data_IF_078775276454
#
_entry.id   IF_078775276454
#
_cell.length_a   1.000
_cell.length_b   1.000
_cell.length_c   1.000
_cell.angle_alpha   90.00
_cell.angle_beta   90.00
_cell.angle_gamma   90.00
#
_symmetry.space_group_name_H-M   'P 1'
#
loop_
_entity.id
_entity.type
_entity.pdbx_description
1 polymer ?
#
# COMPACT_ATOMS: atom_id res chain seq x y z
N UNK A 1 23.54 -43.23 -28.70
CA UNK A 1 24.10 -41.98 -27.82
C UNK A 1 22.56 -41.27 -28.12
N UNK A 2 21.97 -41.66 -26.99
CA UNK A 2 20.42 -40.04 -26.85
C UNK A 2 21.13 -38.90 -26.21
N UNK A 3 20.73 -37.95 -27.39
CA UNK A 3 20.78 -36.55 -26.96
C UNK A 3 19.20 -36.01 -26.01
N UNK A 4 19.07 -36.47 -24.51
CA UNK A 4 17.90 -35.77 -24.07
C UNK A 4 17.64 -34.06 -24.42
N UNK A 5 16.91 -33.61 -25.40
CA UNK A 5 16.75 -32.10 -25.37
C UNK A 5 16.81 -31.71 -23.55
N UNK A 6 17.69 -30.52 -23.75
CA UNK A 6 17.29 -29.58 -22.23
C UNK A 6 16.45 -28.37 -22.71
N UNK A 7 15.27 -28.85 -22.05
CA UNK A 7 14.38 -28.08 -21.48
C UNK A 7 14.84 -26.89 -20.83
N UNK A 8 14.72 -25.83 -21.72
CA UNK A 8 15.66 -24.25 -21.40
C UNK A 8 13.71 -23.98 -20.94
N UNK A 9 13.70 -23.89 -19.71
CA UNK A 9 12.92 -23.14 -18.86
C UNK A 9 12.49 -21.47 -19.45
N UNK A 10 12.48 -20.68 -20.43
CA UNK A 10 12.10 -19.70 -20.44
C UNK A 10 11.92 -18.71 -19.55
N UNK A 11 12.27 -18.50 -18.29
CA UNK A 11 12.02 -17.58 -17.30
C UNK A 11 11.28 -15.86 -17.84
N UNK A 12 10.29 -16.24 -17.73
CA UNK A 12 9.21 -15.12 -18.82
C UNK A 12 9.89 -13.97 -17.25
N UNK A 13 10.65 -13.09 -17.83
CA UNK A 13 11.49 -11.78 -17.39
C UNK A 13 10.18 -11.01 -16.86
N UNK A 14 9.67 -10.65 -15.89
CA UNK A 14 8.55 -10.09 -15.30
C UNK A 14 8.82 -8.23 -15.24
N UNK A 15 8.07 -7.82 -16.18
CA UNK A 15 8.47 -6.41 -16.17
C UNK A 15 8.55 -5.52 -14.65
N UNK A 16 9.52 -4.80 -15.19
CA UNK A 16 9.74 -3.54 -13.74
C UNK A 16 8.93 -2.35 -13.71
N UNK A 17 7.94 -2.14 -13.15
CA UNK A 17 6.99 -1.49 -12.71
C UNK A 17 7.63 0.06 -12.06
N UNK A 18 7.01 0.64 -12.23
CA UNK A 18 6.95 2.42 -11.53
C UNK A 18 5.88 2.72 -11.32
N UNK A 19 4.96 3.40 -10.13
CA UNK A 19 4.01 4.20 -9.56
C UNK A 19 4.14 5.50 -9.28
N UNK A 20 3.72 6.61 -10.29
CA UNK A 20 3.44 8.02 -9.32
C UNK A 20 2.52 8.53 -9.07
N UNK A 21 1.90 8.93 -8.26
CA UNK A 21 0.93 8.92 -7.82
C UNK A 21 0.93 10.51 -7.11
N UNK A 22 -0.09 11.57 -7.66
CA UNK A 22 -0.39 12.81 -7.83
C UNK A 22 -2.03 12.86 -6.92
N UNK A 23 -1.94 13.08 -5.07
CA UNK A 23 -2.75 12.89 -4.32
C UNK A 23 -3.44 14.40 -4.61
N UNK A 24 -3.25 15.17 -4.89
CA UNK A 24 -3.98 16.82 -4.73
C UNK A 24 -4.86 16.23 -6.47
N UNK A 25 -4.44 15.74 -7.71
CA UNK A 25 -5.30 15.12 -8.59
C UNK A 25 -6.69 13.84 -8.17
N UNK A 26 -5.99 13.25 -7.27
CA UNK A 26 -6.58 11.98 -7.42
C UNK A 26 -6.67 11.48 -5.45
N UNK A 27 -7.76 12.82 -5.16
CA UNK A 27 -8.08 12.11 -3.53
C UNK A 27 -8.30 10.75 -2.84
N UNK A 28 -9.63 10.34 -3.63
CA UNK A 28 -10.02 8.77 -3.51
C UNK A 28 -9.19 7.88 -3.58
N UNK A 29 -7.78 7.90 -4.15
CA UNK A 29 -7.11 7.11 -4.08
C UNK A 29 -6.49 6.11 -2.45
N UNK A 30 -6.73 7.33 -1.64
CA UNK A 30 -6.03 6.94 -0.31
C UNK A 30 -7.16 5.82 0.25
N UNK A 31 -8.45 5.70 -0.11
CA UNK A 31 -9.13 4.45 0.14
C UNK A 31 -8.69 3.48 -0.62
N UNK A 32 -8.28 2.94 -1.71
CA UNK A 32 -7.79 2.16 -2.61
C UNK A 32 -6.11 1.60 -2.83
N UNK A 33 -5.40 2.24 -1.32
CA UNK A 33 -4.13 2.53 -1.47
C UNK A 33 -3.39 1.12 -1.87
N UNK A 34 -4.30 0.19 -0.84
CA UNK A 34 -4.04 -1.39 -0.87
C UNK A 34 -4.14 -1.91 -2.45
N UNK A 35 -5.46 -2.10 -2.88
CA UNK A 35 -5.99 -2.07 -4.22
C UNK A 35 -4.59 -1.75 -5.64
N UNK A 36 -4.58 -0.18 -5.65
CA UNK A 36 -3.73 0.12 -6.21
C UNK A 36 -1.98 -0.97 -6.20
N UNK A 37 -1.50 -0.95 -5.09
CA UNK A 37 -0.64 -1.65 -5.08
C UNK A 37 -0.60 -3.29 -5.70
N UNK A 38 -1.89 -3.52 -5.09
CA UNK A 38 -1.75 -5.24 -5.94
C UNK A 38 -2.17 -4.99 -7.19
N UNK A 39 -2.99 -3.97 -7.88
CA UNK A 39 -3.16 -3.65 -9.23
C UNK A 39 -1.72 -3.68 -10.24
N UNK A 40 -0.79 -3.17 -9.28
CA UNK A 40 0.50 -2.79 -9.61
C UNK A 40 1.36 -4.06 -9.80
N UNK A 41 1.26 -4.85 -8.94
CA UNK A 41 1.87 -6.31 -8.41
C UNK A 41 1.65 -7.41 -9.48
N UNK A 42 0.22 -7.32 -9.88
CA UNK A 42 0.03 -8.16 -11.48
C UNK A 42 0.30 -7.45 -12.49
N UNK A 43 0.91 -6.54 -12.41
CA UNK A 43 1.35 -6.02 -14.07
C UNK A 43 3.04 -6.11 -14.31
N UNK A 44 3.62 -6.63 -12.82
CA UNK A 44 5.35 -6.75 -12.79
C UNK A 44 5.86 -6.39 -11.42
N UNK A 45 7.02 -6.53 -11.50
CA UNK A 45 7.58 -6.37 -10.01
C UNK A 45 7.68 -4.60 -9.79
N UNK A 46 6.95 -4.14 -8.86
CA UNK A 46 7.16 -2.51 -8.13
C UNK A 46 8.25 -2.38 -7.45
N UNK A 47 9.35 -1.74 -8.15
CA UNK A 47 11.06 -1.17 -7.83
C UNK A 47 10.55 0.15 -7.39
N UNK A 48 9.33 0.81 -8.09
CA UNK A 48 9.42 2.29 -7.73
C UNK A 48 8.36 2.32 -7.48
N UNK A 49 8.05 3.59 -6.11
CA UNK A 49 6.62 3.93 -5.56
C UNK A 49 7.04 5.53 -5.10
N UNK A 50 6.47 6.47 -5.73
CA UNK A 50 6.38 7.72 -5.35
C UNK A 50 4.72 8.52 -4.79
N UNK A 51 4.75 9.12 -4.09
CA UNK A 51 3.85 9.73 -3.65
C UNK A 51 3.28 11.34 -3.31
N UNK A 52 2.73 12.15 -4.01
CA UNK A 52 3.10 13.75 -3.87
C UNK A 52 2.09 14.19 -3.25
N UNK A 53 2.37 15.17 -2.03
CA UNK A 53 1.42 15.14 -1.35
C UNK A 53 1.59 16.74 -0.74
N UNK A 54 1.14 17.56 -0.01
CA UNK A 54 1.21 18.66 0.21
C UNK A 54 1.39 18.67 1.72
N UNK A 55 1.94 18.94 3.09
CA UNK A 55 2.05 18.91 4.08
C UNK A 55 1.11 19.87 4.81
N UNK A 56 0.92 21.02 3.75
CA UNK A 56 0.09 22.30 4.29
C UNK A 56 -1.11 21.52 4.35
N UNK A 57 -1.90 20.33 3.72
CA UNK A 57 -2.94 20.16 4.07
C UNK A 57 -3.40 18.83 4.78
N UNK A 58 -3.69 19.20 5.95
CA UNK A 58 -3.99 17.79 7.08
C UNK A 58 -4.42 16.57 6.13
N UNK A 59 -5.17 16.82 5.60
CA UNK A 59 -5.80 15.67 4.97
C UNK A 59 -4.50 14.90 3.56
N UNK A 60 -3.69 15.52 3.45
CA UNK A 60 -2.98 15.31 2.38
C UNK A 60 -1.90 14.30 3.39
N UNK A 61 -1.44 14.88 4.08
CA UNK A 61 -0.70 14.50 5.78
C UNK A 61 -1.33 13.25 6.23
N UNK A 62 -2.48 12.97 5.80
CA UNK A 62 -3.84 11.58 6.70
C UNK A 62 -2.74 10.32 5.72
N UNK A 63 -3.09 11.50 4.07
CA UNK A 63 -3.37 10.16 2.85
C UNK A 63 -1.39 9.35 3.43
N UNK A 64 -0.56 10.56 3.26
CA UNK A 64 0.84 10.36 3.14
C UNK A 64 0.99 9.22 4.29
N UNK A 65 0.72 9.27 5.34
CA UNK A 65 0.99 7.95 6.53
C UNK A 65 0.25 6.73 5.65
N UNK A 66 -0.86 6.84 5.44
CA UNK A 66 -1.37 5.68 4.33
C UNK A 66 -0.32 4.74 3.42
N UNK A 67 0.26 5.80 2.75
CA UNK A 67 1.11 5.10 1.29
C UNK A 67 2.55 5.00 1.92
N UNK A 68 2.91 5.57 3.18
CA UNK A 68 4.59 5.41 3.76
C UNK A 68 4.53 4.14 4.08
N UNK A 69 3.22 3.54 5.13
CA UNK A 69 3.23 1.88 5.45
C UNK A 69 2.83 1.33 4.25
N UNK A 70 2.51 1.64 2.92
CA UNK A 70 2.88 0.50 2.02
C UNK A 70 4.47 0.42 1.25
N UNK A 71 5.25 1.18 1.98
CA UNK A 71 6.51 1.43 1.06
C UNK A 71 6.75 2.39 0.11
N UNK A 72 5.81 3.89 0.38
CA UNK A 72 5.93 4.87 -1.43
C UNK A 72 6.98 5.49 0.17
N UNK A 73 7.89 6.57 -1.62
CA UNK A 73 8.53 7.00 -1.07
C UNK A 73 7.69 8.65 -1.60
N UNK A 74 7.32 9.30 -0.17
CA UNK A 74 6.21 10.16 0.30
C UNK A 74 6.97 11.68 -0.72
N UNK A 75 7.02 12.36 -1.48
CA UNK A 75 7.64 13.36 -1.19
C UNK A 75 6.28 14.52 -0.75
N UNK A 76 6.76 15.64 -0.50
CA UNK A 76 6.28 16.94 0.05
C UNK A 76 6.48 18.02 -0.79
N UNK A 77 5.42 18.05 -1.17
CA UNK A 77 5.83 19.72 -2.28
C UNK A 77 4.97 20.73 -1.81
N UNK A 78 5.78 21.10 -0.58
CA UNK A 78 4.82 22.27 0.50
C UNK A 78 4.50 24.17 -0.95
N UNK A 79 4.89 23.63 -1.77
CA UNK A 79 5.37 25.01 -2.56
C UNK A 79 3.51 25.32 -3.23
N UNK A 80 2.69 26.83 -2.62
CA UNK A 80 1.10 26.63 -3.51
C UNK A 80 1.34 27.26 -4.95
N UNK A 81 2.51 27.30 -5.24
CA UNK A 81 2.20 27.57 -6.47
C UNK A 81 1.61 26.33 -7.78
N UNK A 82 0.90 26.93 -8.53
CA UNK A 82 0.07 26.11 -9.24
C UNK A 82 0.83 25.27 -10.41
N UNK A 83 0.48 23.88 -10.49
CA UNK A 83 1.39 22.94 -10.50
C UNK A 83 3.08 22.24 -10.19
N UNK A 84 2.75 22.98 -9.10
CA UNK A 84 4.70 22.31 -8.40
C UNK A 84 4.64 20.87 -8.59
N UNK A 85 3.59 20.20 -7.47
CA UNK A 85 3.43 18.88 -8.02
C UNK A 85 3.56 18.35 -9.08
N UNK A 86 2.77 18.43 -9.90
CA UNK A 86 2.45 17.86 -11.09
C UNK A 86 4.30 18.31 -11.40
N UNK A 87 5.09 19.69 -11.79
CA UNK A 87 6.24 19.61 -12.13
C UNK A 87 7.33 18.31 -11.40
N UNK A 88 7.19 18.61 -10.13
CA UNK A 88 8.01 17.45 -9.33
C UNK A 88 7.83 16.00 -9.62
N UNK A 89 6.70 15.65 -9.96
CA UNK A 89 6.43 14.21 -10.55
C UNK A 89 7.07 14.11 -11.92
N UNK A 90 6.60 14.60 -12.68
CA UNK A 90 6.78 15.15 -14.10
C UNK A 90 8.70 14.56 -14.15
N UNK A 91 9.40 15.59 -13.36
CA UNK A 91 11.06 15.34 -13.38
C UNK A 91 10.95 14.32 -12.54
N UNK A 92 10.54 13.51 -11.30
CA UNK A 92 11.20 12.53 -10.99
C UNK A 92 11.09 10.78 -11.69
N UNK A 93 9.52 11.11 -12.62
CA UNK A 93 9.17 10.53 -13.43
C UNK A 93 10.55 10.12 -14.54
N UNK A 94 10.35 11.05 -15.16
CA UNK A 94 11.54 11.32 -15.82
C UNK A 94 13.20 11.03 -15.82
N UNK A 95 13.26 11.17 -14.76
CA UNK A 95 14.89 10.94 -14.19
C UNK A 95 14.83 9.16 -13.60
N UNK A 96 13.62 8.75 -12.96
CA UNK A 96 13.53 7.12 -12.55
C UNK A 96 13.50 6.35 -13.88
N UNK A 97 12.99 6.99 -14.89
CA UNK A 97 13.18 5.66 -16.05
C UNK A 97 14.66 6.19 -17.01
N UNK A 98 15.12 7.34 -16.65
CA UNK A 98 16.00 7.83 -17.69
C UNK A 98 16.97 6.85 -16.74
N UNK A 99 17.08 6.66 -15.98
CA UNK A 99 18.65 6.30 -14.68
C UNK A 99 18.57 4.32 -14.35
N UNK A 100 16.67 3.92 -15.23
CA UNK A 100 16.53 2.30 -14.50
C UNK A 100 16.32 1.99 -16.60
N UNK A 101 16.65 2.03 -17.34
CA UNK A 101 16.44 1.12 -18.64
C UNK A 101 15.66 -0.12 -18.46
N UNK A 102 15.72 -0.85 -17.23
CA UNK A 102 15.09 -2.25 -16.85
C UNK A 102 13.54 -1.69 -16.69
N UNK A 103 13.13 -0.50 -16.65
CA UNK A 103 11.92 -0.11 -16.00
C UNK A 103 10.96 -0.64 -17.69
N UNK A 104 9.92 -0.94 -17.21
CA UNK A 104 9.09 -1.06 -18.72
C UNK A 104 7.51 -0.68 -18.60
N UNK A 105 7.21 -0.69 -17.80
CA UNK A 105 5.92 -0.20 -17.20
C UNK A 105 6.09 1.00 -16.52
N UNK A 106 5.25 2.23 -16.07
CA UNK A 106 4.99 3.43 -15.60
C UNK A 106 3.24 3.33 -15.34
N UNK A 107 2.86 3.39 -14.02
CA UNK A 107 1.64 3.27 -13.74
C UNK A 107 1.69 4.49 -12.96
N UNK A 108 0.42 5.75 -13.81
CA UNK A 108 0.30 7.08 -13.31
C UNK A 108 -1.29 7.26 -13.12
N UNK A 109 -0.76 7.63 -11.44
CA UNK A 109 -2.34 8.03 -10.92
C UNK A 109 -2.56 9.47 -10.73
N UNK A 110 -3.27 9.70 -11.57
CA UNK A 110 -3.27 11.40 -12.00
C UNK A 110 -4.83 11.02 -12.94
N UNK A 111 -5.08 12.39 -13.42
CA UNK A 111 -6.57 12.40 -14.19
C UNK A 111 -6.25 13.91 -15.20
N UNK A 112 -5.18 14.73 -14.58
CA UNK A 112 -5.03 15.88 -15.73
C UNK A 112 -4.41 16.06 -17.37
N UNK A 113 -4.85 17.09 -17.97
CA UNK A 113 -4.37 16.93 -19.56
C UNK A 113 -2.72 17.37 -19.19
N UNK A 114 -2.67 18.22 -18.43
CA UNK A 114 -1.20 18.62 -18.14
C UNK A 114 -0.32 17.61 -18.13
N UNK A 115 -0.48 16.32 -17.89
CA UNK A 115 0.63 15.66 -18.07
C UNK A 115 0.56 15.22 -19.52
N UNK A 116 0.07 15.42 -20.44
CA UNK A 116 0.20 14.49 -22.07
C UNK A 116 1.21 14.58 -22.33
N UNK A 117 2.51 15.94 -21.83
CA UNK A 117 3.84 15.82 -22.33
C UNK A 117 4.47 14.65 -22.12
N UNK A 118 4.27 14.70 -20.56
CA UNK A 118 5.06 13.48 -19.77
C UNK A 118 4.69 12.31 -20.66
N UNK A 119 3.45 11.93 -20.66
CA UNK A 119 2.90 10.71 -21.62
C UNK A 119 3.37 10.42 -22.94
N UNK A 120 3.60 11.43 -23.59
CA UNK A 120 4.40 11.56 -24.90
C UNK A 120 5.44 11.01 -24.92
N UNK A 121 6.68 11.56 -24.07
CA UNK A 121 8.12 11.52 -24.03
C UNK A 121 7.80 9.53 -23.67
N UNK A 122 7.19 8.83 -22.68
CA UNK A 122 7.13 7.58 -21.95
C UNK A 122 6.93 6.57 -23.20
N UNK A 123 6.30 7.36 -23.98
CA UNK A 123 5.63 6.06 -24.94
C UNK A 123 6.77 6.33 -26.04
N UNK A 124 6.79 7.41 -26.18
CA UNK A 124 8.36 7.78 -27.60
C UNK A 124 9.56 6.91 -27.20
N UNK A 125 9.66 6.64 -25.95
CA UNK A 125 11.03 5.91 -25.34
C UNK A 125 10.64 4.13 -24.72
N UNK A 126 9.67 3.94 -25.43
CA UNK A 126 9.00 2.81 -25.41
C UNK A 126 8.92 2.09 -24.27
N UNK A 127 8.21 2.86 -23.24
CA UNK A 127 7.72 2.65 -22.05
C UNK A 127 6.32 2.07 -21.87
N UNK A 128 5.70 1.37 -21.84
CA UNK A 128 3.80 1.11 -21.20
C UNK A 128 3.54 2.15 -20.31
N UNK A 129 2.74 2.50 -20.53
CA UNK A 129 2.08 3.80 -19.48
C UNK A 129 0.50 3.50 -19.14
N UNK A 130 0.29 3.14 -18.02
CA UNK A 130 -1.36 2.90 -17.60
C UNK A 130 -1.67 4.08 -16.70
N UNK A 131 -2.59 4.17 -16.66
CA UNK A 131 -3.56 5.86 -15.85
C UNK A 131 -4.37 5.00 -15.44
N UNK A 132 -4.33 5.47 -13.96
CA UNK A 132 -5.42 5.28 -12.94
C UNK A 132 -5.95 6.84 -12.47
N UNK A 133 -7.38 7.32 -13.13
CA UNK A 133 -7.72 8.43 -12.65
C UNK A 133 -8.98 8.12 -11.32
N UNK A 134 -9.54 9.41 -11.19
CA UNK A 134 -10.78 9.44 -10.58
C UNK A 134 -11.94 9.45 -11.66
N UNK A 135 -13.09 9.17 -11.26
CA UNK A 135 -14.40 9.19 -12.46
C UNK A 135 -14.90 11.10 -11.93
N UNK A 136 -14.98 11.66 -13.37
CA UNK A 136 -15.44 13.23 -13.11
C UNK A 136 -14.07 13.79 -13.61
N UNK A 137 -13.13 13.31 -13.51
CA UNK A 137 -11.89 14.42 -13.01
C UNK A 137 -10.97 14.26 -14.25
N UNK A 138 -11.41 12.69 -15.21
CA UNK A 138 -10.56 12.28 -15.97
C UNK A 138 -10.94 12.89 -17.46
N UNK A 139 -9.69 13.64 -18.15
CA UNK A 139 -9.69 13.91 -19.23
C UNK A 139 -9.71 12.77 -20.39
N UNK A 140 -10.93 13.29 -21.45
CA UNK A 140 -11.14 11.73 -22.60
C UNK A 140 -9.85 11.96 -23.27
N UNK A 141 -9.15 13.34 -23.29
CA UNK A 141 -8.01 13.41 -24.60
C UNK A 141 -7.11 12.25 -23.98
N UNK A 142 -6.80 11.95 -22.40
CA UNK A 142 -6.05 10.95 -22.18
C UNK A 142 -6.40 10.11 -22.09
N UNK A 143 -7.63 9.09 -22.19
CA UNK A 143 -8.00 8.19 -22.60
C UNK A 143 -7.29 7.93 -24.07
N UNK A 144 -7.49 8.85 -24.94
CA UNK A 144 -7.46 8.81 -25.97
C UNK A 144 -5.97 8.42 -26.50
N UNK A 145 -5.34 9.05 -25.87
CA UNK A 145 -3.68 9.27 -25.31
C UNK A 145 -2.95 7.74 -25.51
N UNK A 146 -3.59 7.49 -24.40
CA UNK A 146 -2.94 6.12 -23.83
C UNK A 146 -3.80 4.85 -24.57
N UNK A 147 -4.78 5.00 -24.42
CA UNK A 147 -5.79 3.80 -24.94
C UNK A 147 -6.72 3.52 -24.16
N UNK A 148 -8.13 2.98 -24.23
CA UNK A 148 -8.88 2.24 -23.34
C UNK A 148 -8.52 1.61 -22.56
N UNK A 149 -7.42 0.49 -22.99
CA UNK A 149 -6.98 -1.01 -22.16
C UNK A 149 -5.82 -0.65 -21.26
N UNK A 150 -5.17 0.76 -21.46
CA UNK A 150 -3.89 1.33 -20.35
C UNK A 150 -4.72 2.14 -19.40
N UNK A 151 -5.89 2.79 -19.55
CA UNK A 151 -6.99 3.72 -18.66
C UNK A 151 -8.15 3.20 -17.65
N UNK A 152 -7.51 3.12 -16.50
CA UNK A 152 -8.69 2.42 -15.91
C UNK A 152 -8.93 3.84 -14.59
N UNK A 153 -10.30 3.60 -14.30
CA UNK A 153 -10.97 4.10 -13.36
C UNK A 153 -10.36 3.18 -11.45
N UNK A 154 -10.03 4.78 -10.55
CA UNK A 154 -10.02 4.41 -8.99
C UNK A 154 -10.83 3.28 -8.67
N UNK A 155 -12.34 3.33 -9.21
CA UNK A 155 -13.57 2.35 -9.03
C UNK A 155 -13.32 1.20 -9.19
N UNK A 156 -12.71 1.12 -10.39
CA UNK A 156 -12.62 -0.07 -10.83
C UNK A 156 -11.60 -0.99 -10.05
N UNK A 157 -11.02 -1.17 -9.47
CA UNK A 157 -9.60 -1.57 -9.17
C UNK A 157 -9.91 -2.55 -8.47
N UNK A 158 -10.80 -2.74 -7.37
CA UNK A 158 -11.15 -4.19 -6.94
C UNK A 158 -11.74 -5.00 -7.99
N UNK A 159 -12.51 -4.83 -8.84
CA UNK A 159 -12.83 -5.36 -10.42
C UNK A 159 -11.56 -5.82 -11.02
N UNK A 160 -10.60 -5.20 -11.34
CA UNK A 160 -9.45 -5.61 -11.83
C UNK A 160 -8.16 -6.10 -11.20
N UNK A 161 -8.55 -6.34 -9.46
CA UNK A 161 -7.38 -7.26 -8.97
C UNK A 161 -8.16 -8.07 -8.78
N UNK A 162 -9.11 -8.41 -9.35
CA UNK A 162 -9.73 -9.87 -9.48
C UNK A 162 -10.29 -10.30 -8.27
N UNK A 163 -10.61 -9.36 -7.42
CA UNK A 163 -11.78 -9.31 -6.13
C UNK A 163 -13.43 -9.43 -6.95
N UNK A 164 -13.33 -11.21 -7.19
CA UNK A 164 -14.83 -11.06 -7.62
C UNK A 164 -15.83 -10.26 -6.03
N UNK A 165 -16.85 -9.73 -6.54
CA UNK A 165 -18.00 -9.55 -5.82
C UNK A 165 -18.21 -10.44 -5.17
N UNK A 166 -17.93 -10.95 -4.42
CA UNK A 166 -18.60 -11.85 -3.79
C UNK A 166 -18.81 -11.12 -1.98
N UNK A 167 -20.00 -11.27 -1.83
CA UNK A 167 -20.19 -10.95 -0.33
C UNK A 167 -18.93 -11.24 0.62
N UNK A 168 -17.98 -10.67 1.22
CA UNK A 168 -17.29 -11.16 2.02
C UNK A 168 -17.55 -12.31 2.74
N UNK A 169 -18.29 -13.66 2.58
CA UNK A 169 -17.80 -14.75 2.71
C UNK A 169 -17.59 -15.68 2.20
N UNK A 170 -16.38 -15.63 2.00
CA UNK A 170 -15.13 -17.12 2.36
C UNK A 170 -14.53 -17.09 3.42
N UNK A 171 -15.08 -17.48 4.20
CA UNK A 171 -14.32 -18.16 5.83
C UNK A 171 -13.09 -18.51 5.34
N UNK A 172 -12.23 -18.40 4.83
CA UNK A 172 -10.89 -18.76 4.85
C UNK A 172 -10.68 -18.61 6.24
N UNK A 173 -10.94 -19.86 6.87
CA UNK A 173 -10.90 -19.82 8.50
C UNK A 173 -9.55 -19.63 9.16
N UNK A 174 -9.43 -18.29 8.79
CA UNK A 174 -7.88 -17.85 9.71
C UNK A 174 -8.50 -16.97 11.16
N UNK A 175 -9.39 -18.15 11.97
CA UNK A 175 -9.54 -17.57 12.75
C UNK A 175 -8.13 -18.04 13.65
N UNK A 176 -7.53 -17.07 14.05
CA UNK A 176 -6.36 -17.14 14.82
C UNK A 176 -6.92 -17.04 16.19
N UNK A 177 -6.24 -18.17 17.40
CA UNK A 177 -6.63 -18.55 18.62
C UNK A 177 -6.14 -16.80 19.25
N UNK A 178 -6.70 -16.85 20.63
CA UNK A 178 -6.93 -15.95 21.85
C UNK A 178 -5.76 -15.88 22.05
N UNK A 179 -5.00 -16.99 22.19
CA UNK A 179 -3.27 -16.82 22.81
C UNK A 179 -2.60 -16.39 21.83
N UNK A 180 -2.25 -16.84 20.50
CA UNK A 180 -1.93 -16.35 19.56
C UNK A 180 -1.78 -15.42 18.63
N UNK A 181 -3.22 -14.49 19.03
CA UNK A 181 -3.01 -13.30 19.01
C UNK A 181 -2.94 -12.44 19.73
N UNK A 182 -2.55 -12.83 20.90
CA UNK A 182 -1.87 -12.38 21.57
C UNK A 182 -0.17 -12.26 21.83
N UNK A 183 0.23 -13.61 21.38
CA UNK A 183 1.88 -13.45 20.98
C UNK A 183 2.15 -12.42 19.94
N UNK A 184 1.15 -12.10 18.99
CA UNK A 184 0.98 -11.44 17.79
C UNK A 184 1.23 -9.70 18.43
N UNK A 185 0.44 -9.17 18.98
CA UNK A 185 0.43 -8.40 19.85
C UNK A 185 1.75 -7.92 20.83
N UNK A 186 2.55 -8.80 21.40
CA UNK A 186 3.73 -8.62 21.95
C UNK A 186 5.10 -8.45 21.12
N UNK A 187 4.90 -9.70 20.04
CA UNK A 187 5.42 -9.44 19.22
C UNK A 187 5.85 -7.73 18.17
N UNK A 188 4.46 -7.05 18.12
CA UNK A 188 4.26 -6.02 17.41
C UNK A 188 4.99 -4.70 18.15
N UNK A 189 4.53 -5.17 19.46
CA UNK A 189 4.83 -3.88 20.42
C UNK A 189 6.49 -3.97 20.53
N UNK A 190 7.02 -4.95 20.40
CA UNK A 190 8.48 -5.26 20.60
C UNK A 190 9.10 -4.79 19.59
N UNK A 191 8.72 -5.10 18.23
CA UNK A 191 9.02 -4.42 17.08
C UNK A 191 9.13 -2.65 17.37
N UNK A 192 7.82 -2.22 17.33
CA UNK A 192 7.54 -0.78 17.61
C UNK A 192 8.28 -0.47 18.30
N UNK A 193 9.02 -0.61 19.59
CA UNK A 193 9.71 -0.43 20.54
C UNK A 193 11.77 -0.98 20.31
N UNK A 194 11.94 -1.35 19.40
CA UNK A 194 13.30 -1.75 18.70
C UNK A 194 13.48 -1.06 18.04
N UNK A 195 11.94 -0.64 17.23
CA UNK A 195 12.32 0.38 15.74
C UNK A 195 12.13 2.48 16.27
N UNK A 196 11.96 2.11 17.97
CA UNK A 196 11.71 3.70 18.40
C UNK A 196 10.58 4.39 17.66
N UNK A 197 9.68 3.73 17.72
CA UNK A 197 8.22 3.88 16.95
C UNK A 197 7.08 3.79 17.58
N UNK A 198 5.86 4.50 17.40
CA UNK A 198 5.07 4.63 18.35
C UNK A 198 4.05 3.58 18.23
N UNK A 199 4.14 3.33 20.06
CA UNK A 199 3.03 2.36 20.70
C UNK A 199 1.46 2.63 20.49
N UNK A 200 1.14 3.30 20.87
CA UNK A 200 -0.67 4.08 20.63
C UNK A 200 -1.60 2.80 19.99
N UNK A 201 -2.52 2.63 20.40
CA UNK A 201 -3.66 1.57 19.50
C UNK A 201 -3.81 1.69 18.47
N UNK A 202 -4.10 2.79 17.41
CA UNK A 202 -3.86 2.82 16.40
C UNK A 202 -2.74 2.76 15.25
N UNK A 203 -1.57 2.87 15.91
CA UNK A 203 -0.34 2.19 15.20
C UNK A 203 -0.20 0.87 14.86
N UNK A 204 -0.25 0.25 16.60
CA UNK A 204 -0.10 -1.06 17.02
C UNK A 204 -0.95 -1.77 16.45
N UNK A 205 -2.68 -1.51 16.60
CA UNK A 205 -3.46 -2.21 15.27
C UNK A 205 -3.16 -2.49 14.05
N UNK A 206 -2.25 -1.29 13.26
CA UNK A 206 -2.28 -1.54 12.10
C UNK A 206 -0.92 -2.45 11.75
N UNK A 207 0.29 -2.26 12.30
CA UNK A 207 1.24 -2.78 12.27
C UNK A 207 0.98 -4.41 12.59
N UNK A 208 -0.02 -4.74 13.29
CA UNK A 208 -0.04 -6.49 13.67
C UNK A 208 -0.73 -6.42 12.39
N UNK A 209 -1.69 -6.31 11.93
CA UNK A 209 -2.09 -6.59 10.70
C UNK A 209 -1.15 -6.83 9.47
N UNK A 210 -0.92 -6.08 9.66
CA UNK A 210 0.55 -6.18 8.37
C UNK A 210 1.98 -7.07 8.74
N UNK A 211 1.90 -7.64 10.16
CA UNK A 211 3.59 -8.18 10.82
C UNK A 211 2.76 -9.96 10.50
N UNK A 212 1.38 -9.83 10.83
CA UNK A 212 0.68 -11.24 10.49
C UNK A 212 -0.49 -11.33 9.90
N UNK A 213 -0.18 -11.86 8.75
CA UNK A 213 -0.99 -11.85 7.85
C UNK A 213 -2.49 -12.84 8.00
N UNK A 214 -2.68 -13.44 9.55
CA UNK A 214 -3.53 -14.52 10.41
C UNK A 214 -4.38 -13.38 11.01
N UNK A 215 -3.85 -12.35 11.14
CA UNK A 215 -5.04 -11.44 12.25
C UNK A 215 -4.98 -10.83 11.53
N UNK A 216 -6.49 -10.53 10.76
CA UNK A 216 -7.56 -9.69 10.17
C UNK A 216 -7.88 -8.83 10.90
N UNK A 217 -7.71 -8.42 12.19
CA UNK A 217 -8.53 -7.71 13.28
C UNK A 217 -9.28 -8.25 14.09
N UNK A 218 -9.51 -7.30 15.21
CA UNK A 218 -10.59 -8.27 16.31
C UNK A 218 -11.87 -9.37 15.97
N UNK A 219 -12.09 -8.90 14.89
CA UNK A 219 -13.20 -10.32 14.64
C UNK A 219 -12.49 -11.40 14.05
N UNK A 220 -11.31 -11.51 13.65
CA UNK A 220 -10.41 -13.25 13.03
C UNK A 220 -9.89 -13.44 14.86
N UNK A 221 -9.97 -13.29 16.06
CA UNK A 221 -9.82 -13.73 16.93
C UNK A 221 -10.87 -14.44 17.62
N UNK A 222 -10.40 -15.85 18.12
CA UNK A 222 -11.73 -16.47 18.24
C UNK A 222 -11.04 -16.85 20.18
N UNK A 223 -12.46 -16.45 20.58
CA UNK A 223 -11.86 -16.98 22.33
C UNK A 223 -13.11 -18.55 22.29
N UNK A 224 -12.70 -19.07 23.82
CA UNK A 224 -13.29 -20.33 23.95
C UNK A 224 -14.37 -20.04 24.60
N UNK A 225 -14.78 -19.24 24.74
CA UNK A 225 -15.98 -18.67 25.02
C UNK A 225 -16.80 -18.41 23.81
N UNK A 226 -16.76 -18.11 23.02
CA UNK A 226 -17.73 -17.97 21.52
C UNK A 226 -18.02 -16.36 21.78
N UNK A 227 -17.31 -15.66 23.02
CA UNK A 227 -17.89 -14.19 22.92
C UNK A 227 -16.78 -13.52 21.94
N UNK A 228 -17.52 -12.13 21.00
CA UNK A 228 -16.31 -11.50 20.18
C UNK A 228 -16.55 -10.43 20.90
N UNK A 229 -14.86 -9.87 20.11
CA UNK A 229 -14.05 -8.36 20.62
C UNK A 229 -14.69 -7.56 19.71
N UNK A 230 -15.29 -6.60 20.44
CA UNK A 230 -16.13 -5.89 19.96
C UNK A 230 -15.00 -4.57 18.88
N UNK A 231 -13.45 -4.17 19.73
CA UNK A 231 -12.99 -3.42 19.29
C UNK A 231 -11.31 -4.24 19.98
N UNK A 232 -10.05 -3.13 19.06
CA UNK A 232 -8.75 -3.54 19.26
C UNK A 232 -9.00 -2.94 20.41
N UNK A 233 -9.60 -2.09 21.83
CA UNK A 233 -8.97 -1.59 22.40
C UNK A 233 -9.52 -2.40 23.50
N UNK A 234 -10.78 -3.10 23.35
CA UNK A 234 -11.18 -4.29 24.36
C UNK A 234 -10.37 -5.48 24.38
N UNK A 235 -9.58 -5.48 23.17
CA UNK A 235 -8.59 -6.95 23.35
C UNK A 235 -7.41 -6.25 24.14
N UNK A 236 -6.84 -5.24 23.98
CA UNK A 236 -5.87 -4.80 24.57
C UNK A 236 -6.10 -4.72 25.99
N UNK A 237 -7.00 -3.93 26.41
CA UNK A 237 -7.89 -4.61 27.85
C UNK A 237 -7.83 -5.62 28.36
N UNK A 238 -8.26 -6.63 27.62
CA UNK A 238 -8.18 -7.80 28.26
C UNK A 238 -6.81 -8.26 28.60
N UNK A 239 -5.30 -8.29 28.03
CA UNK A 239 -4.31 -8.32 27.56
C UNK A 239 -3.55 -7.74 28.32
N UNK A 240 -4.01 -6.50 28.95
CA UNK A 240 -3.46 -6.06 30.15
C UNK A 240 -3.64 -6.47 31.25
N UNK A 241 -5.06 -6.90 32.14
CA UNK A 241 -5.37 -7.81 32.85
C UNK A 241 -4.75 -8.86 33.05
N UNK A 242 -4.42 -9.57 32.05
CA UNK A 242 -3.68 -10.70 32.00
C UNK A 242 -2.10 -10.35 32.40
N UNK A 243 -1.94 -9.14 32.73
CA UNK A 243 -0.22 -8.80 32.87
C UNK A 243 0.30 -9.18 31.82
N UNK A 244 0.08 -9.36 30.81
CA UNK A 244 0.97 -9.73 29.65
C UNK A 244 1.64 -7.98 28.88
N UNK A 245 0.95 -7.23 29.42
CA UNK A 245 1.53 -5.72 28.33
C UNK A 245 1.02 -5.00 29.84
N UNK A 246 1.74 -3.89 29.49
CA UNK A 246 1.29 -2.57 30.54
C UNK A 246 0.88 -1.28 29.34
N UNK A 247 0.30 -0.94 30.08
CA UNK A 247 -0.23 0.39 29.50
C UNK A 247 -0.01 1.74 30.16
N UNK A 248 0.56 2.88 29.45
CA UNK A 248 0.37 3.70 30.00
C UNK A 248 0.22 5.22 28.92
N UNK A 249 -0.31 6.41 29.81
CA UNK A 249 -0.76 7.14 28.44
C UNK A 249 -1.49 6.88 27.40
N UNK A 250 -2.25 5.55 27.26
CA UNK A 250 -2.73 5.15 25.66
C UNK A 250 -1.34 4.88 24.66
N UNK A 251 -0.16 4.06 25.73
CA UNK A 251 0.79 3.65 24.76
C UNK A 251 1.45 2.03 25.65
N UNK A 252 2.16 1.28 24.66
CA UNK A 252 1.79 0.23 25.48
C UNK A 252 3.50 -0.56 25.19
N UNK A 253 3.80 -0.83 26.62
CA UNK A 253 4.89 -1.50 26.54
C UNK A 253 4.91 -2.70 27.20
N UNK A 254 6.31 -3.43 27.37
CA UNK A 254 6.35 -4.49 27.40
C UNK A 254 6.58 -4.98 29.06
N UNK A 255 6.19 -6.20 29.54
CA UNK A 255 6.78 -6.03 30.85
C UNK A 255 8.09 -6.75 31.00
N UNK A 256 8.85 -6.02 32.08
CA UNK A 256 10.69 -6.30 31.86
C UNK A 256 10.91 -8.25 31.87
N UNK A 257 9.88 -8.91 32.36
CA UNK A 257 10.07 -10.35 32.28
C UNK A 257 10.27 -10.84 31.16
N UNK A 258 9.90 -10.27 29.73
CA UNK A 258 9.41 -10.44 28.15
C UNK A 258 11.01 -10.03 27.58
N UNK A 259 11.71 -8.99 28.11
CA UNK A 259 13.28 -8.85 27.69
C UNK A 259 14.01 -9.85 27.40
N UNK A 260 13.69 -10.94 25.80
CA UNK A 260 14.49 -11.85 25.70
C UNK A 260 16.13 -10.85 25.43
N UNK A 261 17.24 -11.96 26.28
CA UNK A 261 18.17 -11.07 25.94
C UNK A 261 18.87 -11.07 24.63
N UNK A 262 19.75 -10.48 23.98
CA UNK A 262 20.14 -10.23 22.69
C UNK A 262 21.38 -11.47 22.58
#
# INVERSE_FOLDING_TARGET
>A
MNHLPLNVETVQKQDSVAIFCDFQNVSSIKKSADLLLDFAKMQGNVNWKNFYYSSHHKNQVDAKNTFELLGFNCVDVPDASKNSADNQLIVDCVKTVAFNPSLNLVILVLGDWDFAGLICILKQIRKKVVILAQRGSASQSLINLVGAENFHFIDDLRKLVGEKTQPRTTVINSQINYNEAVECLIATVNDALRQNRPTHYSYIGKLMRKLFPKYQGVASISIPNGKKIKSFGKFVDMVVKEGKIIRQNQELFLRELDKIPA
#
